data_IF_201562370543
#
_entry.id   IF_201562370543
#
_cell.length_a   1.000
_cell.length_b   1.000
_cell.length_c   1.000
_cell.angle_alpha   90.00
_cell.angle_beta   90.00
_cell.angle_gamma   90.00
#
_symmetry.space_group_name_H-M   'P 1'
#
loop_
_entity.id
_entity.type
_entity.pdbx_description
1 polymer ?
#
# COMPACT_ATOMS: atom_id res chain seq x y z
N UNK A 1 39.38 -24.90 26.99
CA UNK A 1 39.59 -23.90 27.19
C UNK A 1 40.83 -22.85 27.03
N UNK A 2 42.12 -23.03 27.60
CA UNK A 2 43.36 -22.66 27.25
C UNK A 2 43.16 -22.29 25.58
N UNK A 3 43.34 -23.13 24.83
CA UNK A 3 43.39 -23.30 23.42
C UNK A 3 42.16 -22.89 22.60
N UNK A 4 40.69 -22.98 22.73
CA UNK A 4 39.79 -22.05 22.23
C UNK A 4 39.76 -20.71 22.10
N UNK A 5 40.29 -20.26 23.42
CA UNK A 5 40.31 -18.57 23.70
C UNK A 5 42.00 -17.95 22.65
N UNK A 6 42.97 -19.18 22.63
CA UNK A 6 43.74 -18.80 22.08
C UNK A 6 43.71 -18.76 20.19
N UNK A 7 42.59 -19.64 20.20
CA UNK A 7 41.90 -19.21 18.22
C UNK A 7 41.28 -18.11 17.98
N UNK A 8 40.43 -17.51 19.17
CA UNK A 8 39.51 -16.50 19.58
C UNK A 8 39.81 -14.81 19.10
N UNK A 9 41.26 -15.21 19.78
CA UNK A 9 42.14 -13.93 19.78
C UNK A 9 43.33 -13.96 18.88
N UNK A 10 43.42 -15.31 18.08
CA UNK A 10 44.43 -15.28 16.64
C UNK A 10 43.34 -14.14 15.39
N UNK A 11 44.77 -13.58 14.61
CA UNK A 11 44.42 -12.96 13.37
C UNK A 11 43.30 -13.84 12.23
N UNK A 12 43.27 -15.08 12.90
CA UNK A 12 42.18 -15.59 11.85
C UNK A 12 40.81 -14.71 11.96
N UNK A 13 40.19 -14.35 12.88
CA UNK A 13 39.02 -12.77 12.77
C UNK A 13 39.94 -12.11 13.36
N UNK A 14 40.77 -11.30 12.72
CA UNK A 14 41.12 -10.12 12.47
C UNK A 14 40.17 -9.48 10.85
N UNK A 15 39.49 -8.85 11.45
CA UNK A 15 38.64 -7.73 10.61
C UNK A 15 39.91 -7.40 9.00
N UNK A 16 39.62 -8.09 7.85
CA UNK A 16 40.50 -7.63 6.80
C UNK A 16 39.94 -6.33 6.26
N UNK A 17 38.34 -5.85 6.87
CA UNK A 17 38.17 -4.63 6.51
C UNK A 17 38.91 -3.69 7.53
N UNK A 18 39.62 -3.31 6.58
CA UNK A 18 40.37 -1.36 7.49
C UNK A 18 38.85 -0.84 7.53
N UNK A 19 38.96 0.02 8.57
CA UNK A 19 37.76 0.73 9.25
C UNK A 19 37.70 1.98 8.02
N UNK A 20 36.60 1.37 7.30
CA UNK A 20 36.16 2.12 6.30
C UNK A 20 34.69 2.50 7.12
N UNK A 21 34.57 3.68 7.71
CA UNK A 21 33.11 4.60 7.74
C UNK A 21 32.00 4.01 6.56
N UNK A 22 31.47 2.68 7.60
CA UNK A 22 30.01 2.49 6.58
C UNK A 22 29.70 3.37 6.41
N UNK A 23 29.07 4.97 5.86
CA UNK A 23 28.06 5.78 5.71
C UNK A 23 26.99 4.66 5.56
N UNK A 24 25.71 4.80 6.65
CA UNK A 24 24.55 4.35 5.99
C UNK A 24 23.82 5.57 5.19
N UNK A 25 24.42 5.05 3.92
CA UNK A 25 23.52 5.76 3.02
C UNK A 25 22.22 4.88 2.33
N UNK A 26 21.07 5.43 1.97
CA UNK A 26 20.42 4.74 1.63
C UNK A 26 20.25 4.04 0.31
N UNK A 27 20.71 2.72 -0.12
CA UNK A 27 20.57 2.01 -1.10
C UNK A 27 19.36 0.51 -1.67
N UNK A 28 19.46 0.66 -2.94
CA UNK A 28 18.44 -0.46 -3.26
C UNK A 28 19.32 -1.98 -2.93
N UNK A 29 18.11 -3.25 -2.19
CA UNK A 29 18.79 -4.45 -2.41
C UNK A 29 19.24 -4.98 -3.92
N UNK A 30 20.22 -5.83 -3.93
CA UNK A 30 20.86 -6.17 -5.01
C UNK A 30 19.92 -7.04 -6.71
N UNK A 31 18.52 -7.12 -5.05
CA UNK A 31 17.35 -7.23 -6.27
C UNK A 31 16.38 -6.41 -6.90
N UNK A 32 16.63 -5.51 -6.18
CA UNK A 32 16.08 -4.47 -6.13
C UNK A 32 16.96 -3.50 -7.83
N UNK A 33 18.08 -3.46 -7.11
CA UNK A 33 19.21 -2.52 -8.22
C UNK A 33 18.90 -3.23 -9.37
N UNK A 34 18.80 -4.84 -9.65
CA UNK A 34 18.73 -5.41 -10.99
C UNK A 34 17.39 -5.05 -11.71
N UNK A 35 16.24 -4.94 -10.63
CA UNK A 35 15.22 -4.61 -11.73
C UNK A 35 15.28 -3.28 -11.65
N UNK A 36 15.71 -2.02 -11.01
CA UNK A 36 15.65 -0.78 -11.41
C UNK A 36 16.80 -0.62 -12.93
N UNK A 37 17.75 -1.51 -12.94
CA UNK A 37 18.79 -1.61 -14.26
C UNK A 37 18.01 -1.72 -15.12
N UNK A 38 17.18 -2.99 -15.17
CA UNK A 38 16.55 -3.08 -16.37
C UNK A 38 15.40 -1.78 -16.72
N UNK A 39 14.29 -1.09 -16.05
CA UNK A 39 13.73 -0.47 -16.01
C UNK A 39 14.38 1.19 -16.86
N UNK A 40 15.46 1.33 -15.86
CA UNK A 40 16.07 2.79 -16.18
C UNK A 40 16.93 2.47 -18.01
N UNK A 41 17.33 0.93 -17.92
CA UNK A 41 17.74 0.79 -19.80
C UNK A 41 16.82 1.33 -20.93
N UNK A 42 15.36 1.41 -20.36
CA UNK A 42 14.60 1.36 -20.99
C UNK A 42 14.67 2.95 -22.00
N UNK A 43 14.12 2.95 -23.30
CA UNK A 43 14.26 4.26 -23.51
C UNK A 43 12.83 4.88 -24.28
N UNK A 44 12.12 4.32 -23.36
CA UNK A 44 10.26 4.46 -23.26
C UNK A 44 10.51 6.22 -22.98
N UNK A 45 9.31 6.77 -23.35
CA UNK A 45 8.79 8.61 -22.61
C UNK A 45 8.52 7.88 -20.87
N UNK A 46 8.72 9.21 -20.68
CA UNK A 46 8.47 9.33 -19.14
C UNK A 46 6.69 9.04 -19.25
N UNK A 47 6.34 8.18 -17.65
CA UNK A 47 4.69 7.93 -18.01
C UNK A 47 3.96 9.27 -17.63
N UNK A 48 4.38 10.36 -17.48
CA UNK A 48 3.69 11.57 -17.58
C UNK A 48 3.56 12.17 -18.74
N UNK A 49 3.69 11.79 -20.00
CA UNK A 49 3.98 12.47 -21.10
C UNK A 49 3.34 11.04 -21.67
N UNK A 50 2.42 9.93 -21.36
CA UNK A 50 1.57 8.99 -21.59
C UNK A 50 0.29 9.25 -21.87
N UNK A 51 -0.72 8.99 -22.70
CA UNK A 51 -1.75 8.82 -22.51
C UNK A 51 -2.29 7.97 -20.92
N UNK A 52 -3.52 8.37 -20.35
CA UNK A 52 -3.71 7.17 -19.45
C UNK A 52 -3.77 5.98 -20.07
N UNK A 53 -4.71 5.39 -20.91
CA UNK A 53 -4.56 4.23 -21.74
C UNK A 53 -3.19 3.55 -21.53
N UNK A 54 -2.54 4.15 -22.39
CA UNK A 54 -0.65 3.66 -22.26
C UNK A 54 -0.17 3.85 -21.31
N UNK A 55 -0.29 4.39 -20.29
CA UNK A 55 0.38 4.46 -18.97
C UNK A 55 -0.38 3.10 -18.37
N UNK A 56 -1.49 2.94 -18.35
CA UNK A 56 -2.36 1.51 -17.84
C UNK A 56 -1.74 0.14 -18.16
N UNK A 57 -1.30 0.42 -19.55
CA UNK A 57 -0.59 -0.75 -20.40
C UNK A 57 0.86 -0.87 -19.87
N UNK A 58 1.17 0.03 -19.42
CA UNK A 58 2.74 -0.61 -18.68
C UNK A 58 2.79 -1.19 -17.45
N UNK A 59 1.62 -0.60 -16.81
CA UNK A 59 1.49 -1.57 -15.16
C UNK A 59 1.05 -3.20 -15.60
N UNK A 60 -0.16 -3.09 -16.34
CA UNK A 60 -0.36 -4.64 -17.18
C UNK A 60 0.53 -5.31 -17.88
N UNK A 61 1.31 -4.53 -18.35
CA UNK A 61 2.32 -5.68 -18.80
C UNK A 61 3.46 -5.79 -18.18
N UNK A 62 3.55 -5.32 -17.05
CA UNK A 62 4.78 -5.55 -15.84
C UNK A 62 4.35 -6.96 -15.12
N UNK A 63 3.19 -6.72 -14.93
CA UNK A 63 2.31 -8.12 -14.10
C UNK A 63 1.95 -8.87 -14.61
N UNK A 64 2.30 -8.81 -15.64
CA UNK A 64 1.38 -9.92 -16.93
C UNK A 64 2.06 -11.79 -16.28
N UNK A 65 1.68 -12.68 -16.35
CA UNK A 65 2.04 -14.06 -16.27
C UNK A 65 2.67 -14.09 -14.86
N UNK A 66 2.90 -13.92 -14.20
CA UNK A 66 3.36 -14.31 -12.55
C UNK A 66 2.47 -15.35 -12.13
N UNK A 67 3.43 -15.86 -11.09
CA UNK A 67 2.70 -17.42 -10.71
C UNK A 67 1.90 -16.77 -9.66
N UNK A 68 0.48 -16.78 -9.64
CA UNK A 68 -0.30 -17.02 -8.75
C UNK A 68 -0.56 -17.26 -7.35
N UNK A 69 -0.17 -17.41 -5.91
CA UNK A 69 -0.50 -18.24 -5.07
C UNK A 69 -1.76 -18.85 -4.69
N UNK A 70 -1.92 -20.05 -4.67
CA UNK A 70 -3.72 -20.38 -4.71
C UNK A 70 -4.91 -19.52 -3.58
N UNK A 71 -5.44 -19.46 -4.25
CA UNK A 71 -6.66 -18.73 -3.53
C UNK A 71 -8.36 -19.11 -4.40
N UNK A 72 -9.13 -18.47 -3.68
CA UNK A 72 -10.60 -18.80 -4.19
C UNK A 72 -10.90 -17.14 -4.48
N UNK A 73 -10.84 -17.04 -6.17
CA UNK A 73 -11.87 -15.86 -6.21
C UNK A 73 -13.23 -15.67 -6.66
N UNK A 74 -13.86 -14.57 -6.50
CA UNK A 74 -15.24 -14.40 -6.43
C UNK A 74 -15.32 -12.90 -6.90
N UNK A 75 -17.12 -12.76 -7.79
CA UNK A 75 -17.51 -11.56 -8.08
C UNK A 75 -18.61 -11.10 -7.47
N UNK A 76 -18.81 -9.88 -6.98
CA UNK A 76 -19.94 -9.60 -6.76
C UNK A 76 -20.13 -8.28 -7.44
N UNK A 77 -21.56 -7.96 -7.84
CA UNK A 77 -21.87 -6.42 -7.88
C UNK A 77 -22.82 -5.70 -7.16
N UNK A 78 -22.43 -4.81 -6.24
CA UNK A 78 -23.45 -4.16 -5.42
C UNK A 78 -23.90 -3.16 -6.20
N UNK A 79 -25.46 -2.70 -5.49
CA UNK A 79 -26.08 -1.16 -5.74
C UNK A 79 -26.14 -0.28 -4.58
N UNK A 80 -25.42 0.16 -4.58
CA UNK A 80 -25.29 1.68 -3.46
C UNK A 80 -25.99 2.87 -4.21
N UNK A 81 -26.98 3.76 -3.59
CA UNK A 81 -27.25 4.73 -3.68
C UNK A 81 -28.07 4.93 -5.28
N UNK A 82 -27.90 3.89 -5.59
CA UNK A 82 -28.12 3.77 -7.39
C UNK A 82 -27.03 4.32 -8.09
N UNK A 83 -25.64 3.84 -7.80
CA UNK A 83 -24.70 3.37 -8.77
C UNK A 83 -24.40 1.69 -8.36
N UNK A 84 -23.85 1.29 -9.39
CA UNK A 84 -22.84 -0.26 -9.08
C UNK A 84 -21.65 0.10 -8.81
N UNK A 85 -21.39 -0.57 -7.83
CA UNK A 85 -19.93 -1.03 -7.69
C UNK A 85 -19.64 -2.82 -7.49
N UNK A 86 -18.67 -3.11 -8.42
CA UNK A 86 -18.13 -4.37 -8.74
C UNK A 86 -16.84 -4.79 -7.63
N UNK A 87 -17.09 -5.62 -7.31
CA UNK A 87 -15.87 -6.20 -6.09
C UNK A 87 -15.75 -7.76 -6.81
N UNK A 88 -14.21 -7.82 -6.22
CA UNK A 88 -13.51 -8.97 -6.59
C UNK A 88 -13.46 -9.33 -4.96
N UNK A 89 -13.94 -10.80 -4.77
CA UNK A 89 -14.03 -11.36 -3.15
C UNK A 89 -12.63 -12.30 -3.62
N UNK A 90 -11.68 -12.41 -3.02
CA UNK A 90 -10.77 -13.67 -2.69
C UNK A 90 -10.19 -14.22 -1.05
N UNK A 91 -10.37 -15.21 -1.31
CA UNK A 91 -10.26 -15.83 0.34
C UNK A 91 -9.25 -16.57 -0.09
N UNK A 92 -8.95 -17.26 1.10
CA UNK A 92 -7.62 -18.60 0.96
C UNK A 92 -8.36 -20.06 0.43
N UNK A 93 -7.42 -20.43 -0.40
CA UNK A 93 -7.97 -21.68 -1.04
C UNK A 93 -8.75 -23.15 -0.30
N UNK A 94 -8.30 -22.90 0.84
CA UNK A 94 -9.43 -23.98 1.31
C UNK A 94 -10.31 -23.86 2.85
N UNK A 95 -10.76 -22.60 2.71
CA UNK A 95 -11.34 -21.33 3.31
C UNK A 95 -13.27 -22.12 3.02
N UNK A 96 -13.76 -22.07 4.68
CA UNK A 96 -15.13 -22.94 5.01
C UNK A 96 -15.33 -21.87 5.80
N UNK A 97 -16.46 -21.95 5.78
CA UNK A 97 -17.14 -20.73 7.02
C UNK A 97 -17.43 -19.23 6.52
N UNK A 98 -17.66 -18.81 7.54
CA UNK A 98 -17.77 -17.13 7.88
C UNK A 98 -16.34 -16.66 8.10
N UNK A 99 -15.89 -15.96 7.12
CA UNK A 99 -13.86 -15.60 7.76
C UNK A 99 -14.60 -13.78 7.99
N UNK A 100 -13.51 -13.39 8.76
CA UNK A 100 -13.29 -11.88 8.78
C UNK A 100 -13.21 -11.32 7.69
N UNK A 101 -12.87 -9.93 7.43
CA UNK A 101 -12.36 -9.19 5.90
C UNK A 101 -11.55 -8.59 6.09
N UNK A 102 -11.07 -7.80 4.73
CA UNK A 102 -10.63 -6.39 5.00
C UNK A 102 -10.69 -6.13 3.13
N UNK A 103 -11.09 -4.45 3.13
CA UNK A 103 -11.59 -4.05 2.51
C UNK A 103 -9.87 -3.95 1.38
N UNK A 104 -9.80 -3.84 0.58
CA UNK A 104 -8.51 -3.57 -0.63
C UNK A 104 -8.43 -2.45 -1.54
N UNK A 105 -8.08 -1.35 -1.54
CA UNK A 105 -8.07 -0.53 -2.14
C UNK A 105 -6.68 -0.74 -3.22
N UNK A 106 -6.73 -0.12 -4.22
CA UNK A 106 -5.15 -0.58 -5.11
C UNK A 106 -4.61 0.94 -5.49
N UNK A 107 -3.55 0.81 -5.92
CA UNK A 107 -2.76 1.75 -5.71
C UNK A 107 -2.86 1.75 -7.62
N UNK A 108 -1.83 2.98 -7.60
CA UNK A 108 -1.39 3.26 -9.57
C UNK A 108 -2.25 4.58 -9.48
N UNK A 109 -1.73 5.37 -8.33
CA UNK A 109 -1.41 7.39 -9.32
C UNK A 109 -3.27 7.34 -9.43
N UNK A 110 -4.25 6.48 -8.85
CA UNK A 110 -5.69 6.51 -9.77
C UNK A 110 -5.91 6.56 -10.78
N UNK A 111 -4.94 6.77 -11.31
CA UNK A 111 -4.97 6.36 -13.52
C UNK A 111 -4.41 5.37 -13.88
N UNK A 112 -4.18 4.13 -12.93
CA UNK A 112 -3.49 2.87 -12.79
C UNK A 112 -4.39 2.30 -12.27
N UNK A 113 -3.80 0.56 -12.21
CA UNK A 113 -4.04 -0.21 -11.83
C UNK A 113 -6.10 -1.24 -11.55
N UNK A 114 -5.82 -1.91 -11.47
CA UNK A 114 -7.19 -3.21 -11.65
C UNK A 114 -6.75 -3.89 -10.63
N UNK A 115 -7.82 -5.10 -10.47
CA UNK A 115 -7.16 -6.37 -9.92
C UNK A 115 -6.73 -7.35 -10.20
N UNK A 116 -6.35 -7.61 -11.83
CA UNK A 116 -5.65 -8.37 -12.26
C UNK A 116 -3.47 -8.08 -12.07
N UNK A 117 -3.59 -6.62 -11.87
CA UNK A 117 -2.31 -6.17 -11.93
C UNK A 117 -2.17 -6.36 -10.04
N UNK A 118 -2.75 -6.27 -9.39
CA UNK A 118 -2.79 -6.04 -7.64
C UNK A 118 -3.04 -7.51 -7.35
N UNK A 119 -3.13 -8.93 -8.05
CA UNK A 119 -4.17 -9.98 -7.96
C UNK A 119 -3.20 -11.07 -6.80
N UNK A 120 -1.52 -10.86 -7.22
CA UNK A 120 -0.49 -11.69 -6.91
C UNK A 120 -0.42 -11.15 -5.16
N UNK A 121 -0.69 -9.90 -4.76
CA UNK A 121 -0.25 -9.20 -3.88
C UNK A 121 -1.49 -9.16 -2.75
N UNK A 122 -2.91 -9.07 -3.26
CA UNK A 122 -4.23 -9.45 -2.56
C UNK A 122 -4.32 -11.28 -2.17
N UNK A 123 -3.56 -11.88 -3.13
CA UNK A 123 -3.79 -13.60 -2.59
C UNK A 123 -2.34 -13.33 -1.39
N UNK A 124 -1.64 -12.69 -1.33
CA UNK A 124 -0.46 -13.03 -0.29
C UNK A 124 -1.20 -12.44 0.84
N UNK A 125 -1.52 -11.15 0.86
CA UNK A 125 -2.12 -10.85 2.08
C UNK A 125 -3.36 -11.61 2.37
N UNK A 126 -4.45 -12.34 1.72
CA UNK A 126 -5.14 -13.18 2.24
C UNK A 126 -4.65 -14.70 2.61
N UNK A 127 -3.51 -14.90 1.94
CA UNK A 127 -2.64 -15.88 2.15
C UNK A 127 -2.30 -16.16 4.03
N UNK A 128 -1.70 -14.61 4.23
CA UNK A 128 -0.55 -14.28 5.54
C UNK A 128 -1.75 -14.35 6.71
N UNK A 129 -2.63 -13.38 6.20
CA UNK A 129 -4.11 -13.37 7.11
C UNK A 129 -5.02 -14.08 7.32
N UNK A 130 -5.29 -14.94 6.98
CA UNK A 130 -6.45 -16.37 6.82
C UNK A 130 -7.78 -14.90 6.53
N UNK A 131 -7.43 -13.79 5.96
CA UNK A 131 -8.91 -12.97 5.97
C UNK A 131 -9.42 -13.14 4.43
N UNK A 132 -10.48 -12.86 4.32
CA UNK A 132 -11.03 -12.54 2.89
C UNK A 132 -10.86 -11.00 2.38
N UNK A 133 -9.91 -10.55 1.46
CA UNK A 133 -10.32 -9.85 0.71
C UNK A 133 -11.04 -9.46 -0.45
N UNK A 134 -11.96 -7.81 -0.26
CA UNK A 134 -13.00 -7.71 -0.72
C UNK A 134 -12.24 -6.02 -1.39
N UNK A 135 -11.69 -6.28 -3.27
CA UNK A 135 -11.41 -5.38 -3.69
C UNK A 135 -12.74 -4.46 -4.45
N UNK A 136 -12.35 -3.39 -4.20
CA UNK A 136 -12.98 -2.66 -4.82
C UNK A 136 -12.70 -2.15 -6.09
N UNK A 137 -13.30 -2.37 -7.25
CA UNK A 137 -13.32 -1.52 -8.56
C UNK A 137 -13.86 -0.15 -8.89
N UNK A 138 -12.98 0.82 -8.15
CA UNK A 138 -13.40 2.51 -8.50
C UNK A 138 -12.99 2.59 -9.52
N UNK A 139 -13.85 3.76 -9.84
CA UNK A 139 -13.65 4.33 -11.32
C UNK A 139 -12.27 5.07 -10.77
N UNK A 140 -11.82 4.98 -12.16
CA UNK A 140 -10.09 5.37 -12.42
C UNK A 140 -10.62 6.83 -12.49
N UNK A 141 -8.90 7.89 -12.28
CA UNK A 141 -9.07 8.96 -13.35
C UNK A 141 -8.19 8.69 -14.38
N UNK A 142 -8.32 9.88 -15.52
CA UNK A 142 -8.96 11.27 -14.32
C UNK A 142 -10.87 10.90 -15.50
N UNK A 143 -11.06 9.78 -15.50
CA UNK A 143 -12.82 9.44 -15.96
C UNK A 143 -13.35 10.04 -14.91
N UNK A 144 -12.93 9.72 -13.48
CA UNK A 144 -13.11 10.54 -12.36
C UNK A 144 -12.20 11.18 -11.36
N UNK A 145 -12.66 12.40 -10.90
CA UNK A 145 -11.92 12.79 -10.05
C UNK A 145 -12.44 12.74 -9.03
N UNK A 146 -11.69 13.45 -7.55
CA UNK A 146 -11.97 13.21 -6.63
C UNK A 146 -13.39 13.89 -6.08
N UNK A 147 -14.16 13.36 -5.26
CA UNK A 147 -14.07 12.66 -4.23
C UNK A 147 -14.63 11.27 -5.11
N UNK A 148 -14.99 10.45 -6.06
CA UNK A 148 -16.05 9.40 -6.61
C UNK A 148 -15.48 8.71 -6.29
N UNK A 149 -14.25 8.33 -6.36
CA UNK A 149 -13.46 6.79 -5.99
C UNK A 149 -13.83 6.45 -4.49
N UNK A 150 -12.99 7.49 -3.33
CA UNK A 150 -13.49 7.17 -2.00
C UNK A 150 -14.87 7.13 -1.72
N UNK A 151 -15.52 8.13 -2.28
CA UNK A 151 -16.92 7.61 -2.04
C UNK A 151 -17.39 6.15 -2.37
N UNK A 152 -17.37 5.77 -3.62
CA UNK A 152 -17.46 4.20 -4.18
C UNK A 152 -16.82 3.25 -2.42
N UNK A 153 -15.31 3.72 -2.32
CA UNK A 153 -14.98 3.11 -1.30
C UNK A 153 -15.53 2.85 -0.09
N UNK A 154 -15.45 3.66 0.15
CA UNK A 154 -16.35 3.72 1.42
C UNK A 154 -18.18 3.25 1.06
N UNK A 155 -18.82 3.66 0.51
CA UNK A 155 -20.36 3.14 0.67
C UNK A 155 -20.14 1.55 0.11
N UNK A 156 -18.65 0.59 -0.49
CA UNK A 156 -18.30 -0.51 -0.67
C UNK A 156 -17.84 -1.24 0.59
N UNK A 157 -17.44 -0.72 1.38
CA UNK A 157 -16.99 -0.76 3.10
C UNK A 157 -18.30 -0.60 3.99
N UNK A 158 -19.09 0.36 3.84
CA UNK A 158 -20.08 0.21 4.76
C UNK A 158 -21.08 -1.08 4.48
N UNK A 159 -21.41 -1.28 2.65
CA UNK A 159 -21.92 -2.47 2.39
C UNK A 159 -21.30 -3.58 3.16
N UNK A 160 -20.22 -4.01 3.21
CA UNK A 160 -19.50 -5.05 3.47
C UNK A 160 -19.70 -4.88 4.73
N UNK A 161 -19.86 -4.20 5.91
CA UNK A 161 -19.96 -3.75 7.18
C UNK A 161 -22.07 -4.51 7.46
N UNK A 162 -22.45 -4.57 6.56
CA UNK A 162 -23.83 -4.36 6.75
C UNK A 162 -24.48 -5.80 6.19
N UNK A 163 -24.15 -6.19 5.15
CA UNK A 163 -24.05 -7.33 4.26
C UNK A 163 -23.50 -8.40 3.80
N UNK A 164 -22.24 -8.33 4.71
CA UNK A 164 -21.22 -9.46 4.79
C UNK A 164 -21.02 -10.69 4.67
N UNK A 165 -22.10 -11.20 5.35
CA UNK A 165 -22.97 -12.49 4.86
C UNK A 165 -22.87 -12.81 3.38
N UNK A 166 -23.32 -11.84 2.92
CA UNK A 166 -23.79 -12.34 1.55
C UNK A 166 -22.70 -13.31 0.67
N UNK A 167 -21.30 -12.52 0.82
CA UNK A 167 -20.36 -12.70 0.62
C UNK A 167 -19.45 -13.67 1.35
N UNK A 168 -20.20 -14.08 2.60
CA UNK A 168 -19.33 -15.34 3.32
C UNK A 168 -18.58 -14.69 4.53
N UNK A 169 -18.63 -13.33 4.89
CA UNK A 169 -17.69 -12.61 5.47
C UNK A 169 -18.25 -11.99 6.50
N UNK A 170 -17.63 -11.86 8.28
CA UNK A 170 -18.17 -11.11 9.26
C UNK A 170 -17.86 -9.80 9.13
N UNK A 171 -18.93 -9.04 8.60
CA UNK A 171 -18.60 -7.47 8.55
C UNK A 171 -18.10 -6.90 10.05
N UNK A 172 -18.65 -7.31 10.80
CA UNK A 172 -18.24 -6.67 12.14
C UNK A 172 -16.66 -6.87 12.43
N UNK A 173 -16.19 -7.23 11.69
CA UNK A 173 -14.77 -8.05 11.73
C UNK A 173 -13.91 -7.61 10.72
N UNK A 174 -13.65 -6.00 10.15
CA UNK A 174 -13.39 -5.49 8.73
C UNK A 174 -12.10 -4.77 9.31
N UNK A 175 -11.30 -4.65 8.54
CA UNK A 175 -10.39 -4.01 8.48
C UNK A 175 -9.98 -3.53 6.85
N UNK A 176 -9.04 -2.17 6.65
CA UNK A 176 -8.85 -1.78 5.92
C UNK A 176 -7.58 -1.60 5.22
N UNK A 177 -7.22 -2.28 3.76
CA UNK A 177 -5.77 -2.38 3.49
C UNK A 177 -5.62 -1.66 2.15
N UNK A 178 -4.37 -1.16 1.84
CA UNK A 178 -4.23 -0.52 0.48
C UNK A 178 -2.30 -0.16 0.35
N UNK A 179 -2.13 0.00 -1.20
CA UNK A 179 -1.00 0.52 -1.89
C UNK A 179 -0.82 1.32 -2.36
N UNK A 180 0.05 2.55 -2.11
CA UNK A 180 0.37 3.95 -2.52
C UNK A 180 -0.71 4.47 -1.99
N UNK A 181 -1.57 4.74 -3.26
CA UNK A 181 -2.82 5.64 -3.33
C UNK A 181 -4.35 4.72 -2.69
N UNK A 182 -4.23 3.79 -3.08
CA UNK A 182 -5.10 2.90 -2.16
C UNK A 182 -4.62 2.47 -0.83
N UNK A 183 -3.52 2.88 0.18
CA UNK A 183 -3.04 3.40 0.96
C UNK A 183 -3.68 4.79 1.71
N UNK A 184 -3.98 5.97 0.70
CA UNK A 184 -4.71 7.20 0.67
C UNK A 184 -5.99 6.88 1.18
N UNK A 185 -7.04 5.98 0.41
CA UNK A 185 -8.04 6.05 0.45
C UNK A 185 -8.36 4.76 1.99
N UNK A 186 -7.20 4.22 2.29
CA UNK A 186 -7.53 3.47 3.43
C UNK A 186 -8.25 4.64 4.59
N UNK A 187 -6.81 5.93 4.61
CA UNK A 187 -7.22 6.97 5.61
C UNK A 187 -8.46 7.92 5.29
N UNK A 188 -8.98 7.81 3.42
CA UNK A 188 -10.17 8.46 3.34
C UNK A 188 -11.20 8.27 3.82
N UNK A 189 -11.27 6.12 3.50
CA UNK A 189 -12.14 6.02 4.19
C UNK A 189 -12.24 5.46 5.81
N UNK A 190 -11.17 5.66 6.29
CA UNK A 190 -11.88 5.60 7.68
C UNK A 190 -11.67 6.65 8.15
N UNK A 191 -11.80 8.06 7.78
CA UNK A 191 -11.84 9.29 8.13
C UNK A 191 -13.57 9.42 7.83
N UNK A 192 -14.28 8.77 6.81
CA UNK A 192 -15.14 9.14 6.21
C UNK A 192 -15.96 8.19 7.77
N UNK A 193 -15.42 6.75 8.12
CA UNK A 193 -16.34 5.90 8.93
C UNK A 193 -16.30 6.77 10.37
N UNK A 194 -15.16 7.32 10.36
CA UNK A 194 -15.60 8.32 11.96
C UNK A 194 -16.13 9.54 11.49
N UNK A 195 -16.41 10.34 10.45
CA UNK A 195 -17.27 11.11 10.37
C UNK A 195 -19.07 10.77 10.63
N UNK A 196 -19.06 9.67 9.74
CA UNK A 196 -20.52 8.84 9.41
C UNK A 196 -21.20 8.02 10.60
N UNK A 197 -20.28 8.22 11.69
CA UNK A 197 -20.21 7.31 13.29
C UNK A 197 -20.37 5.55 12.60
N UNK A 198 -19.68 5.55 11.73
CA UNK A 198 -19.75 3.86 10.88
C UNK A 198 -19.09 4.03 9.45
N UNK A 199 -18.66 2.41 9.06
CA UNK A 199 -19.05 1.42 10.30
C UNK A 199 -17.25 1.52 11.05
N UNK A 200 -17.78 -0.13 12.12
CA UNK A 200 -16.39 -0.09 13.33
C UNK A 200 -15.78 -0.73 12.14
N UNK A 201 -14.24 -0.17 12.44
CA UNK A 201 -12.87 -0.84 11.73
C UNK A 201 -12.32 -1.08 12.66
N UNK A 202 -11.52 -2.30 12.34
CA UNK A 202 -10.34 -3.34 13.48
C UNK A 202 -9.21 -2.23 13.12
N UNK A 203 -9.09 -2.49 11.70
CA UNK A 203 -7.30 -2.75 11.41
C UNK A 203 -7.36 -1.78 10.39
N UNK A 204 -6.19 -0.91 10.37
CA UNK A 204 -5.73 0.15 8.87
C UNK A 204 -4.57 -0.85 8.54
N UNK A 205 -4.29 -0.87 7.26
CA UNK A 205 -3.03 -1.43 6.76
C UNK A 205 -2.45 -0.69 6.00
N UNK A 206 -1.49 0.31 5.58
CA UNK A 206 -1.47 1.31 5.06
C UNK A 206 -0.04 0.93 3.94
N UNK A 207 -0.14 0.35 2.85
CA UNK A 207 1.16 -0.07 2.55
C UNK A 207 2.12 1.26 1.76
N UNK A 208 2.94 1.57 2.29
CA UNK A 208 3.59 3.01 1.25
C UNK A 208 2.82 4.33 0.76
N UNK A 209 2.22 4.82 1.25
CA UNK A 209 0.69 5.44 1.32
C UNK A 209 1.24 7.06 0.91
N UNK A 210 0.56 7.18 -0.30
CA UNK A 210 0.21 8.90 -0.39
C UNK A 210 -0.56 9.47 0.54
N UNK A 211 0.11 10.37 1.29
CA UNK A 211 -0.57 11.11 2.59
C UNK A 211 -0.39 12.72 2.30
N UNK A 212 -0.35 13.22 1.68
CA UNK A 212 -0.08 14.87 1.19
C UNK A 212 0.26 14.90 -0.24
N UNK A 213 -1.09 15.94 -0.67
CA UNK A 213 -0.48 16.32 -2.37
C UNK A 213 0.91 17.92 -2.15
N UNK A 214 1.95 17.57 -1.91
CA UNK A 214 3.13 18.54 -1.53
C UNK A 214 4.30 17.59 -1.82
N UNK A 215 5.58 17.79 -2.84
CA UNK A 215 6.34 17.26 -3.65
C UNK A 215 7.60 17.76 -2.99
N UNK A 216 7.91 18.59 -2.09
CA UNK A 216 9.16 19.22 -1.44
C UNK A 216 10.00 18.67 -0.11
N UNK A 217 9.03 17.23 0.54
CA UNK A 217 9.86 16.66 1.58
C UNK A 217 11.35 16.50 1.27
N UNK A 218 12.33 15.44 2.08
CA UNK A 218 13.48 15.65 1.83
C UNK A 218 13.72 14.16 1.08
N UNK A 219 12.90 12.76 1.41
CA UNK A 219 12.54 11.58 0.44
C UNK A 219 12.40 11.75 -0.99
N UNK A 220 10.81 13.29 -1.47
CA UNK A 220 10.74 13.65 -2.39
C UNK A 220 11.79 14.10 -3.30
N UNK A 221 13.15 14.54 -2.51
CA UNK A 221 13.70 15.66 -3.42
C UNK A 221 15.12 14.48 -3.31
N UNK A 222 15.75 13.73 -2.66
CA UNK A 222 16.10 12.45 -2.49
C UNK A 222 16.58 11.61 -3.84
N UNK A 223 14.76 10.85 -4.46
CA UNK A 223 14.31 10.36 -4.86
C UNK A 223 13.35 10.36 -5.94
N UNK A 224 14.20 12.01 -6.53
CA UNK A 224 12.95 12.06 -6.92
C UNK A 224 13.09 11.38 -8.84
N UNK A 225 13.96 10.73 -9.27
CA UNK A 225 14.17 10.26 -10.60
C UNK A 225 15.10 9.07 -9.66
N UNK A 226 14.80 7.90 -11.18
CA UNK A 226 15.35 6.63 -11.33
C UNK A 226 15.48 5.64 -10.38
N UNK A 227 13.82 6.04 -9.21
CA UNK A 227 13.34 4.84 -8.35
C UNK A 227 12.20 4.06 -8.32
N UNK A 228 11.92 4.16 -9.77
CA UNK A 228 10.31 3.86 -10.38
C UNK A 228 9.43 4.82 -10.24
N UNK A 229 8.74 5.21 -8.97
CA UNK A 229 7.99 6.35 -8.87
C UNK A 229 8.83 7.39 -8.62
N UNK A 230 8.22 8.55 -9.85
CA UNK A 230 9.64 10.00 -9.93
C UNK A 230 8.53 10.87 -8.95
N UNK A 231 9.18 11.79 -8.85
CA UNK A 231 8.25 13.32 -8.66
C UNK A 231 7.20 13.49 -9.71
N UNK A 232 7.36 13.52 -10.61
CA UNK A 232 6.65 14.08 -11.99
C UNK A 232 5.57 12.86 -12.14
N UNK A 233 5.65 11.66 -11.83
CA UNK A 233 4.43 10.47 -11.94
C UNK A 233 3.95 11.14 -10.90
N UNK A 234 3.86 11.37 -9.83
CA UNK A 234 3.27 12.08 -8.33
C UNK A 234 2.46 13.30 -9.13
N UNK A 235 2.97 14.09 -9.17
CA UNK A 235 2.61 15.57 -9.40
C UNK A 235 1.33 15.09 -10.33
N UNK A 236 1.72 14.36 -11.85
CA UNK A 236 1.36 13.83 -12.82
C UNK A 236 -0.54 13.37 -11.98
N UNK A 237 -0.39 12.40 -11.11
CA UNK A 237 -1.33 11.58 -10.84
C UNK A 237 -2.10 12.52 -10.32
N UNK A 238 -1.73 13.11 -9.25
CA UNK A 238 -2.43 14.16 -8.20
C UNK A 238 -2.99 14.99 -9.39
N UNK A 239 -2.60 15.49 -10.43
CA UNK A 239 -3.17 16.13 -11.75
C UNK A 239 -4.29 16.11 -12.46
N UNK A 240 -4.10 14.61 -12.46
CA UNK A 240 -5.65 13.32 -13.41
C UNK A 240 -6.57 13.69 -11.73
N UNK A 241 -5.97 13.17 -10.58
CA UNK A 241 -6.88 13.38 -9.56
C UNK A 241 -7.59 14.42 -9.07
N UNK A 242 -6.90 15.00 -8.77
CA UNK A 242 -7.88 16.65 -8.70
C UNK A 242 -6.44 17.72 -8.87
N UNK A 243 -6.68 19.22 -9.47
CA UNK A 243 -6.12 20.15 -9.48
C UNK A 243 -6.76 21.43 -8.61
N UNK A 244 -7.67 20.98 -8.10
CA UNK A 244 -8.58 22.18 -7.17
C UNK A 244 -7.26 21.87 -5.86
N UNK A 245 -7.15 23.50 -5.55
CA UNK A 245 -6.28 23.39 -4.20
C UNK A 245 -7.14 23.14 -3.10
N UNK A 246 -8.50 23.70 -3.28
CA UNK A 246 -9.24 23.17 -1.76
C UNK A 246 -9.42 21.12 -1.37
N UNK A 247 -9.42 20.81 -2.69
CA UNK A 247 -9.88 19.23 -2.57
C UNK A 247 -8.21 18.86 -2.20
N UNK A 248 -6.58 19.31 -2.48
CA UNK A 248 -5.57 19.25 -2.28
C UNK A 248 -5.52 19.33 -0.81
N UNK A 249 -6.31 20.44 0.14
CA UNK A 249 -6.29 20.73 1.40
C UNK A 249 -7.84 19.81 1.85
N UNK A 250 -8.30 18.99 1.58
CA UNK A 250 -9.51 18.16 2.26
C UNK A 250 -8.19 16.59 2.79
N UNK A 251 -8.79 16.83 4.07
CA UNK A 251 -8.04 15.69 5.34
C UNK A 251 -8.78 14.21 4.04
N UNK A 252 -9.58 14.55 3.53
CA UNK A 252 -10.23 12.88 3.00
C UNK A 252 -8.91 12.81 1.22
N UNK A 253 -8.39 14.03 1.10
CA UNK A 253 -7.51 13.44 -0.14
C UNK A 253 -5.77 13.77 0.27
N UNK A 254 -5.64 14.25 1.49
CA UNK A 254 -4.12 15.12 1.53
C UNK A 254 -4.39 14.69 3.57
N UNK A 255 -4.32 13.22 4.32
CA UNK A 255 -4.32 13.03 5.46
C UNK A 255 -3.58 13.51 6.06
N UNK A 256 -2.31 13.85 5.70
CA UNK A 256 -0.96 14.61 6.46
C UNK A 256 -1.69 16.06 7.13
N UNK A 257 -2.69 16.29 6.26
CA UNK A 257 -3.04 17.96 6.98
C UNK A 257 -3.92 18.07 7.71
N UNK A 258 -4.63 16.32 8.30
CA UNK A 258 -5.22 16.51 9.67
C UNK A 258 -4.54 17.19 10.49
N UNK A 259 -5.52 17.53 12.06
CA UNK A 259 -5.36 18.02 13.04
C UNK A 259 -5.13 16.91 14.24
N UNK A 260 -4.61 17.19 14.83
CA UNK A 260 -4.95 15.51 15.88
C UNK A 260 -6.21 15.18 16.68
N UNK A 261 -6.94 16.35 16.42
CA UNK A 261 -8.45 16.46 16.67
C UNK A 261 -9.10 15.38 15.61
N UNK A 262 -9.31 15.91 14.27
CA UNK A 262 -9.78 15.30 12.97
C UNK A 262 -9.04 13.89 13.04
N UNK A 263 -7.99 13.34 14.07
CA UNK A 263 -6.90 12.22 13.63
C UNK A 263 -7.59 11.28 15.02
N UNK A 264 -8.04 12.18 16.20
CA UNK A 264 -8.33 11.15 17.59
C UNK A 264 -9.56 10.24 17.47
N UNK A 265 -9.42 8.61 17.90
CA UNK A 265 -10.63 8.01 17.36
C UNK A 265 -10.43 7.33 16.05
N UNK A 266 -9.20 7.55 15.28
CA UNK A 266 -8.92 6.70 13.82
C UNK A 266 -8.51 5.16 14.75
N UNK A 267 -9.00 4.39 13.52
CA UNK A 267 -8.81 2.87 13.84
C UNK A 267 -7.16 2.74 13.91
N UNK A 268 -6.93 1.67 14.64
CA UNK A 268 -5.38 1.04 15.33
C UNK A 268 -4.83 0.60 13.72
N UNK A 269 -3.54 0.91 13.44
CA UNK A 269 -3.08 1.30 12.16
C UNK A 269 -1.27 0.52 11.68
N UNK A 270 -1.22 0.04 11.27
CA UNK A 270 -0.14 -0.12 10.63
C UNK A 270 0.56 0.52 9.03
N UNK A 271 1.16 0.89 9.31
CA UNK A 271 2.28 1.80 8.09
C UNK A 271 3.31 1.03 7.44
N UNK A 272 3.76 0.65 6.25
CA UNK A 272 4.77 -0.16 5.71
C UNK A 272 5.28 1.22 4.87
N UNK A 273 6.55 1.84 4.84
CA UNK A 273 7.56 2.46 3.96
C UNK A 273 8.74 1.68 3.46
N UNK A 274 8.84 2.28 2.19
CA UNK A 274 10.08 1.83 1.61
C UNK A 274 11.29 3.10 1.87
N UNK A 275 12.96 2.84 2.09
CA UNK A 275 13.33 3.89 2.10
C UNK A 275 13.79 4.03 0.79
N UNK A 276 13.65 3.71 -0.19
CA UNK A 276 13.67 4.48 -1.05
C UNK A 276 13.09 4.72 -2.43
N UNK A 277 11.74 6.04 -1.22
CA UNK A 277 10.78 6.08 -2.05
C UNK A 277 10.20 7.53 -1.68
N UNK A 278 9.84 8.11 -2.63
CA UNK A 278 9.43 9.81 -2.59
C UNK A 278 8.16 9.99 -1.68
N UNK A 279 7.96 8.96 -1.44
CA UNK A 279 6.64 9.13 -0.47
C UNK A 279 6.60 8.60 1.64
N UNK A 280 7.93 8.13 1.39
CA UNK A 280 8.54 7.72 2.78
C UNK A 280 8.20 8.50 3.41
N UNK A 281 8.80 9.65 3.50
CA UNK A 281 8.45 10.85 4.60
C UNK A 281 7.08 11.26 5.22
N UNK A 282 6.56 11.57 3.88
CA UNK A 282 4.98 11.70 4.31
C UNK A 282 4.06 10.54 4.76
N UNK A 283 4.35 9.47 4.82
CA UNK A 283 3.83 7.94 5.19
C UNK A 283 4.35 7.98 6.66
N UNK A 284 5.78 8.48 7.06
CA UNK A 284 6.14 8.05 8.22
C UNK A 284 5.42 9.22 9.25
N UNK A 285 5.39 10.56 8.83
CA UNK A 285 5.25 11.78 8.78
C UNK A 285 3.34 11.29 10.11
N UNK A 286 2.73 10.73 8.81
CA UNK A 286 1.53 10.72 9.09
C UNK A 286 1.17 9.58 10.39
N UNK A 287 2.20 8.55 10.37
CA UNK A 287 2.22 7.50 11.66
C UNK A 287 2.75 8.45 12.81
N UNK A 288 3.21 9.32 12.47
CA UNK A 288 3.64 10.31 13.90
C UNK A 288 2.47 11.33 14.15
N UNK A 289 1.46 11.54 13.25
CA UNK A 289 0.61 12.28 13.81
C UNK A 289 -0.73 11.51 14.19
N UNK A 290 -0.38 10.42 13.66
CA UNK A 290 -2.04 9.27 14.61
C UNK A 290 -1.16 9.05 15.73
N UNK A 291 -0.38 8.89 15.72
CA UNK A 291 0.51 8.36 17.65
C UNK A 291 0.01 9.36 18.21
N UNK A 292 0.78 10.91 18.04
CA UNK A 292 -0.13 12.29 18.67
C UNK A 292 -1.07 12.55 18.86
N UNK A 293 -2.34 11.63 18.03
CA UNK A 293 -3.74 11.60 18.56
C UNK A 293 -4.02 10.82 19.49
N UNK A 294 -3.45 10.01 19.80
CA UNK A 294 -3.68 8.76 20.25
C UNK A 294 -3.81 7.48 19.79
N UNK A 295 -3.93 7.30 18.81
CA UNK A 295 -3.81 5.89 17.63
C UNK A 295 -2.67 4.90 17.98
N UNK A 296 -3.32 4.06 17.94
CA UNK A 296 -2.05 2.72 18.47
C UNK A 296 -1.71 2.38 16.32
N UNK A 297 -0.57 3.06 16.48
CA UNK A 297 0.15 3.28 15.75
C UNK A 297 1.74 2.08 15.03
N UNK A 298 1.37 1.23 13.98
CA UNK A 298 2.78 1.00 14.20
C UNK A 298 3.11 1.08 12.72
N UNK A 299 4.35 1.62 12.48
CA UNK A 299 5.34 2.23 11.34
C UNK A 299 6.63 1.62 11.37
N UNK A 300 6.83 0.46 9.84
CA UNK A 300 7.94 -0.15 9.86
C UNK A 300 8.61 0.17 7.80
N UNK A 301 9.83 0.79 8.39
CA UNK A 301 10.70 1.06 6.96
C UNK A 301 11.16 -0.28 6.88
N UNK A 302 10.91 -0.98 5.39
CA UNK A 302 11.51 -1.59 4.86
C UNK A 302 13.10 -1.24 3.79
N UNK A 303 14.36 -1.12 4.29
CA UNK A 303 15.65 -0.79 4.45
C UNK A 303 16.25 -1.32 2.32
N UNK A 304 16.02 -0.80 1.43
CA UNK A 304 16.56 -0.98 0.49
C UNK A 304 15.65 -1.11 -0.53
N UNK A 305 14.06 -1.16 -0.21
CA UNK A 305 13.09 -1.61 -1.07
C UNK A 305 12.82 0.13 -1.89
N UNK A 306 12.07 0.01 -2.61
CA UNK A 306 11.70 1.17 -3.62
C UNK A 306 10.10 1.37 -3.78
N UNK A 307 9.47 2.14 -4.15
CA UNK A 307 7.97 2.42 -4.11
C UNK A 307 7.20 0.99 -4.76
N UNK A 308 5.97 0.72 -4.20
CA UNK A 308 5.46 -0.67 -4.42
C UNK A 308 6.26 -1.91 -4.56
N UNK A 309 7.15 -1.80 -3.76
CA UNK A 309 8.17 -3.08 -3.88
C UNK A 309 7.03 -4.70 -3.74
N UNK A 310 6.14 -4.48 -2.61
CA UNK A 310 5.14 -5.87 -2.50
C UNK A 310 4.01 -5.90 -3.92
N UNK A 311 3.86 -5.30 -5.02
CA UNK A 311 3.09 -4.53 -5.92
C UNK A 311 3.88 -5.16 -6.88
N UNK A 312 5.26 -5.01 -7.49
CA UNK A 312 5.56 -5.23 -8.40
C UNK A 312 5.99 -6.95 -8.47
N UNK A 313 5.17 -7.53 -9.75
CA UNK A 313 5.42 -8.97 -9.62
C UNK A 313 6.76 -9.19 -9.96
N UNK A 314 7.97 -8.73 -10.53
CA UNK A 314 9.01 -8.91 -10.31
C UNK A 314 9.83 -9.21 -9.48
N UNK A 315 9.65 -8.61 -8.42
CA UNK A 315 10.12 -8.27 -7.21
C UNK A 315 9.57 -9.04 -6.17
N UNK A 316 8.33 -9.84 -6.25
CA UNK A 316 7.49 -10.68 -5.41
C UNK A 316 8.58 -11.76 -4.83
N UNK A 317 9.84 -12.74 -5.54
CA UNK A 317 10.68 -13.26 -4.65
C UNK A 317 11.83 -12.88 -3.58
N UNK A 318 11.60 -10.91 -3.75
CA UNK A 318 12.65 -10.87 -3.24
C UNK A 318 12.53 -11.22 -1.33
N UNK A 319 13.31 -11.42 -0.48
CA UNK A 319 12.86 -11.65 0.66
C UNK A 319 12.56 -10.88 1.48
N UNK A 320 12.88 -9.14 1.25
CA UNK A 320 12.11 -8.28 2.11
C UNK A 320 10.52 -8.24 1.69
N UNK A 321 10.63 -8.43 0.40
CA UNK A 321 8.90 -8.13 0.03
C UNK A 321 8.18 -9.72 0.82
N UNK A 322 9.00 -10.72 0.17
CA UNK A 322 8.21 -12.12 1.35
C UNK A 322 7.84 -11.85 2.71
N UNK A 323 8.64 -11.20 3.36
CA UNK A 323 8.85 -10.72 4.87
C UNK A 323 7.79 -9.84 5.10
N UNK A 324 7.87 -8.66 4.29
CA UNK A 324 6.96 -7.36 4.78
C UNK A 324 5.55 -7.71 4.46
N UNK A 325 4.72 -8.81 3.36
CA UNK A 325 3.97 -9.16 3.07
C UNK A 325 3.33 -9.93 4.32
N UNK A 326 3.86 -11.23 4.29
CA UNK A 326 3.87 -11.89 5.74
C UNK A 326 3.74 -11.44 7.05
N UNK A 327 4.58 -10.37 7.40
CA UNK A 327 4.05 -9.45 8.68
C UNK A 327 3.21 -8.58 8.05
N UNK A 328 2.37 -8.03 7.14
CA UNK A 328 1.26 -7.24 7.01
C UNK A 328 0.04 -8.11 7.66
N UNK A 329 0.29 -9.24 6.96
CA UNK A 329 -0.87 -10.25 7.14
C UNK A 329 -1.16 -10.74 8.49
N UNK A 330 -0.29 -11.24 9.33
CA UNK A 330 0.10 -11.52 10.39
C UNK A 330 -0.28 -10.43 11.45
N UNK A 331 -0.04 -9.11 11.31
CA UNK A 331 -0.57 -7.96 11.95
C UNK A 331 -2.03 -8.02 11.83
N UNK A 332 -2.88 -8.02 10.39
CA UNK A 332 -3.99 -7.98 10.15
C UNK A 332 -4.74 -9.38 10.85
N UNK A 333 -4.51 -10.40 10.84
CA UNK A 333 -4.84 -11.59 11.73
C UNK A 333 -4.83 -11.41 12.88
N UNK A 334 -3.83 -11.10 13.15
CA UNK A 334 -4.40 -10.22 15.02
C UNK A 334 -5.50 -9.79 15.32
N UNK A 335 -5.40 -8.74 14.79
CA UNK A 335 -6.77 -7.76 14.91
C UNK A 335 -8.14 -7.81 14.10
N UNK A 336 -8.12 -8.83 12.99
CA UNK A 336 -9.11 -9.24 12.97
C UNK A 336 -9.64 -10.45 13.53
N UNK A 337 -9.18 -11.31 15.24
CA UNK A 337 -9.87 -12.01 15.75
C UNK A 337 -11.21 -11.56 16.46
#
# INVERSE_FOLDING_TARGET
MKTLAAILVSSVFASAAASAHTTNTPTPTAGVQAFLNVLNSGKGKPMEQMTPQEARQVLIGAQQGAKLPPAQVSEKTIQVNGQAIKLKIVKPENATGTLPAFMFFHGGGWVLGDFPTHERLIRDLVRASGAAAVYVDYTPSPEAHFPVAIHQAFEATKWVAEHGQEIGVDGSRLGLVGNSVGGNMVASVALQAKQFNGPKIRYNVMLWPVTDANFDTASYNQFENGYFLSKNMMKWFWDNYTTNAADRNNILASPLRASAAQLKGFPETLIQTAELDVLRDEGEAFGRKLDAAGVPVTVTRYNGMIHDYGLLNPLSEEPTVKVALEQAGAALHEHLK
#
